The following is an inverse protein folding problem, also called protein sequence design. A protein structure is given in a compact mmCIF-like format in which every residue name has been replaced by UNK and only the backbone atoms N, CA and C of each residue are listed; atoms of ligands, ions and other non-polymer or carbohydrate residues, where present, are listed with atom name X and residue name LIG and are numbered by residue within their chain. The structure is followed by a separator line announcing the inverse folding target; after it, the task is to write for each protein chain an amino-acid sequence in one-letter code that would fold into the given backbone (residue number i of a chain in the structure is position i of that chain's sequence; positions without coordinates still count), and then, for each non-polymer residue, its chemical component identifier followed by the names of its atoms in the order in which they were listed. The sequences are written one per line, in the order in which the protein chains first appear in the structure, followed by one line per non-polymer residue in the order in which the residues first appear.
data_IF_565421337160
#
_entry.id   IF_565421337160
#
_cell.length_a   1.000
_cell.length_b   1.000
_cell.length_c   1.000
_cell.angle_alpha   90.00
_cell.angle_beta   90.00
_cell.angle_gamma   90.00
#
_symmetry.space_group_name_H-M   'P 1'
#
loop_
_entity.id
_entity.type
_entity.pdbx_description
1 polymer ?
#
# COMPACT_ATOMS: atom_id res chain seq x y z
N UNK A 1 4.51 -2.18 25.45
CA UNK A 1 2.93 -2.36 26.36
C UNK A 1 2.10 -1.46 25.09
N UNK A 2 1.29 -2.22 24.31
CA UNK A 2 1.15 -1.16 22.87
C UNK A 2 -0.67 -1.61 23.09
N UNK A 3 -1.22 -0.57 22.19
CA UNK A 3 -2.91 0.42 22.52
C UNK A 3 -3.83 -0.86 21.95
N UNK A 4 -2.98 -2.01 21.68
CA UNK A 4 -3.52 -3.72 20.94
C UNK A 4 -4.57 -4.23 22.67
N UNK A 5 -3.21 -4.46 23.32
CA UNK A 5 -4.02 -4.99 24.12
C UNK A 5 -4.95 -4.54 25.43
N UNK A 6 -5.30 -3.35 24.94
CA UNK A 6 -6.39 -3.21 25.73
C UNK A 6 -7.37 -3.28 25.00
N UNK A 7 -7.45 -3.84 23.70
CA UNK A 7 -8.85 -4.32 22.99
C UNK A 7 -9.10 -5.15 23.14
N UNK A 8 -8.21 -6.02 22.85
CA UNK A 8 -8.55 -7.57 23.04
C UNK A 8 -8.32 -8.38 24.67
N UNK A 9 -7.77 -7.15 26.16
CA UNK A 9 -8.38 -7.76 26.98
C UNK A 9 -9.60 -8.26 27.53
N UNK A 10 -10.77 -7.68 27.11
CA UNK A 10 -11.88 -8.09 27.33
C UNK A 10 -12.79 -9.25 25.73
N UNK A 11 -12.77 -10.57 26.56
CA UNK A 11 -13.47 -11.49 25.74
C UNK A 11 -14.89 -11.45 25.82
N UNK A 12 -15.94 -10.91 25.37
CA UNK A 12 -17.30 -11.48 25.16
C UNK A 12 -17.32 -12.17 23.86
N UNK A 13 -17.88 -13.55 23.50
CA UNK A 13 -17.80 -14.41 22.42
C UNK A 13 -18.01 -13.45 21.28
N UNK A 14 -17.19 -14.34 20.19
CA UNK A 14 -16.68 -13.71 19.21
C UNK A 14 -18.30 -13.11 18.19
N UNK A 15 -17.81 -11.65 18.31
CA UNK A 15 -19.19 -11.12 17.67
C UNK A 15 -18.93 -11.35 15.51
N UNK A 16 -20.03 -11.01 14.73
CA UNK A 16 -19.78 -11.46 13.67
C UNK A 16 -19.01 -10.36 13.02
N UNK A 17 -19.04 -9.13 13.86
CA UNK A 17 -17.82 -7.98 13.49
C UNK A 17 -16.47 -8.37 13.71
N UNK A 18 -15.58 -9.15 14.41
CA UNK A 18 -14.43 -9.76 15.20
C UNK A 18 -13.79 -10.54 14.04
N UNK A 19 -15.05 -11.42 13.62
CA UNK A 19 -14.77 -12.21 12.29
C UNK A 19 -14.85 -12.10 10.93
N UNK A 20 -15.26 -10.42 10.81
CA UNK A 20 -15.24 -9.76 9.51
C UNK A 20 -14.02 -9.52 9.60
N UNK A 21 -13.46 -8.12 10.48
CA UNK A 21 -12.20 -7.97 10.71
C UNK A 21 -10.95 -8.93 10.47
N UNK A 22 -11.07 -10.01 11.18
CA UNK A 22 -9.97 -10.85 11.65
C UNK A 22 -9.91 -11.48 9.65
N UNK A 23 -10.91 -11.48 9.20
CA UNK A 23 -10.83 -12.06 7.84
C UNK A 23 -10.23 -11.07 6.74
N UNK A 24 -10.83 -9.26 6.80
CA UNK A 24 -9.71 -8.66 6.30
C UNK A 24 -8.55 -8.16 6.21
N UNK A 25 -8.33 -8.78 8.00
CA UNK A 25 -6.60 -8.47 8.13
C UNK A 25 -5.55 -9.65 7.56
N UNK A 26 -6.42 -10.84 7.68
CA UNK A 26 -5.85 -11.92 6.90
C UNK A 26 -5.74 -11.93 5.62
N UNK A 27 -6.92 -11.54 4.54
CA UNK A 27 -6.60 -11.21 3.45
C UNK A 27 -5.32 -10.01 2.98
N UNK A 28 -5.59 -9.24 3.88
CA UNK A 28 -4.59 -7.70 3.63
C UNK A 28 -3.29 -8.46 3.82
N UNK A 29 -2.81 -9.17 4.79
CA UNK A 29 -1.44 -9.79 4.81
C UNK A 29 -1.10 -10.90 4.26
N UNK A 30 -1.70 -12.04 3.40
CA UNK A 30 -1.64 -13.48 2.97
C UNK A 30 -1.97 -13.11 1.37
N UNK A 31 -0.74 -13.36 0.62
CA UNK A 31 -0.41 -12.93 -1.20
C UNK A 31 -1.43 -14.15 -0.93
N UNK A 32 -1.43 -15.50 -0.68
CA UNK A 32 -2.20 -16.62 -1.16
C UNK A 32 -3.81 -16.26 -1.35
N UNK A 33 -4.27 -15.72 -0.53
CA UNK A 33 -5.52 -15.50 -0.20
C UNK A 33 -6.08 -13.97 -1.12
N UNK A 34 -4.95 -13.44 -1.49
CA UNK A 34 -5.07 -11.89 -2.09
C UNK A 34 -5.20 -12.74 -3.68
N UNK A 35 -4.74 -13.82 -4.08
CA UNK A 35 -4.33 -14.38 -5.44
C UNK A 35 -5.62 -15.17 -5.78
N UNK A 36 -6.15 -15.66 -4.57
CA UNK A 36 -7.52 -16.30 -4.93
C UNK A 36 -8.84 -15.95 -5.46
N UNK A 37 -8.74 -14.26 -5.00
CA UNK A 37 -9.71 -13.36 -5.25
C UNK A 37 -9.80 -12.69 -6.92
N UNK A 38 -8.59 -13.19 -7.35
CA UNK A 38 -7.88 -12.80 -8.70
C UNK A 38 -8.56 -13.78 -10.02
N UNK A 39 -9.22 -13.26 -10.83
CA UNK A 39 -10.27 -14.40 -11.88
C UNK A 39 -8.96 -15.33 -12.28
N UNK A 40 -8.89 -16.62 -12.99
CA UNK A 40 -8.61 -18.02 -12.83
C UNK A 40 -7.00 -17.53 -13.68
N UNK A 41 -7.41 -17.03 -15.27
CA UNK A 41 -6.74 -16.35 -16.31
C UNK A 41 -5.96 -15.56 -15.61
N UNK A 42 -5.87 -14.03 -14.72
CA UNK A 42 -4.77 -13.89 -14.06
C UNK A 42 -4.25 -14.32 -13.46
N UNK A 43 -4.67 -14.99 -12.22
CA UNK A 43 -3.95 -15.92 -11.04
C UNK A 43 -3.21 -16.70 -11.52
N UNK A 44 -2.97 -17.29 -12.98
CA UNK A 44 -2.32 -18.22 -13.51
C UNK A 44 -1.21 -17.90 -13.88
N UNK A 45 -1.32 -16.74 -14.58
CA UNK A 45 -0.56 -16.24 -15.51
C UNK A 45 0.40 -15.34 -14.24
N UNK A 46 -0.38 -14.85 -13.18
CA UNK A 46 0.48 -14.27 -11.97
C UNK A 46 1.80 -15.60 -11.48
N UNK A 47 0.62 -16.78 -11.06
CA UNK A 47 1.60 -17.83 -10.98
C UNK A 47 2.80 -17.96 -11.27
N UNK A 48 2.64 -17.90 -12.85
CA UNK A 48 3.32 -18.50 -13.80
C UNK A 48 4.84 -17.08 -13.71
N UNK A 49 4.62 -16.11 -12.59
CA UNK A 49 5.50 -15.25 -12.45
C UNK A 49 6.82 -15.38 -11.76
N UNK A 50 7.42 -14.81 -12.16
CA UNK A 50 8.99 -15.33 -11.22
C UNK A 50 9.24 -14.81 -9.48
N UNK A 51 9.04 -15.89 -9.05
CA UNK A 51 9.19 -15.53 -7.56
C UNK A 51 10.36 -15.37 -6.88
N UNK A 52 10.28 -14.18 -6.94
CA UNK A 52 11.54 -13.13 -6.85
C UNK A 52 11.15 -11.83 -5.40
N UNK A 53 12.50 -11.37 -5.04
CA UNK A 53 12.36 -10.11 -3.87
C UNK A 53 12.86 -9.20 -4.77
N UNK A 54 14.07 -9.28 -5.72
CA UNK A 54 14.09 -8.09 -7.24
C UNK A 54 14.64 -9.24 -8.32
N UNK A 55 14.21 -8.26 -9.24
CA UNK A 55 13.84 -8.59 -10.88
C UNK A 55 15.69 -8.40 -11.41
N UNK A 56 16.60 -8.00 -10.65
CA UNK A 56 17.61 -7.87 -11.20
C UNK A 56 17.66 -6.46 -12.19
N UNK A 57 16.94 -5.44 -11.95
CA UNK A 57 16.89 -4.38 -12.82
C UNK A 57 18.37 -3.29 -12.19
N UNK A 58 18.13 -2.45 -13.15
CA UNK A 58 19.13 -1.53 -13.57
C UNK A 58 18.71 0.16 -12.21
N UNK A 59 19.47 0.65 -11.23
CA UNK A 59 18.90 1.75 -10.47
C UNK A 59 18.66 1.40 -9.00
N UNK A 60 17.67 2.45 -8.54
CA UNK A 60 17.52 2.12 -7.22
C UNK A 60 16.45 1.40 -6.82
N UNK A 61 16.29 0.48 -6.57
CA UNK A 61 15.31 -0.48 -6.47
C UNK A 61 13.99 0.58 -5.30
N UNK A 62 12.78 -0.12 -6.30
CA UNK A 62 11.44 0.65 -6.09
C UNK A 62 11.42 1.99 -6.46
N UNK A 63 12.77 2.76 -6.94
CA UNK A 63 12.86 4.13 -6.88
C UNK A 63 12.88 4.59 -8.27
N UNK A 64 12.83 3.85 -9.38
CA UNK A 64 12.83 3.80 -11.14
C UNK A 64 12.48 2.93 -11.52
N UNK A 65 12.16 3.29 -13.26
CA UNK A 65 10.91 2.04 -13.82
C UNK A 65 11.93 0.92 -14.25
N UNK A 66 13.26 0.92 -14.10
CA UNK A 66 14.04 -0.18 -14.59
C UNK A 66 14.07 -0.76 -13.71
N UNK A 67 13.44 -0.61 -12.23
CA UNK A 67 14.02 -1.55 -11.06
C UNK A 67 12.83 -1.55 -9.77
N UNK A 68 11.83 -1.82 -10.85
CA UNK A 68 10.46 -1.86 -9.67
C UNK A 68 10.51 -2.84 -8.63
N UNK A 69 9.58 -2.99 -7.60
CA UNK A 69 9.23 -3.80 -6.78
C UNK A 69 8.32 -4.65 -7.24
N UNK A 70 9.00 -6.20 -7.31
CA UNK A 70 8.09 -7.47 -7.29
C UNK A 70 6.87 -7.41 -6.72
N UNK A 71 5.30 -7.40 -6.89
CA UNK A 71 4.07 -7.44 -5.85
C UNK A 71 3.29 -8.30 -6.63
N UNK A 72 2.35 -8.92 -6.19
CA UNK A 72 1.30 -9.69 -6.58
C UNK A 72 0.07 -9.15 -6.80
N UNK A 73 -0.06 -8.12 -7.87
CA UNK A 73 -1.68 -7.27 -8.52
C UNK A 73 -1.43 -6.15 -7.71
N UNK A 74 -2.50 -5.79 -7.92
CA UNK A 74 -3.22 -4.51 -7.09
C UNK A 74 -3.11 -4.61 -5.43
N UNK A 75 -3.83 -5.69 -5.19
CA UNK A 75 -3.65 -5.98 -3.93
C UNK A 75 -2.37 -6.02 -3.15
N UNK A 76 -1.64 -6.66 -3.83
CA UNK A 76 0.49 -6.54 -3.38
C UNK A 76 0.55 -5.42 -3.07
N UNK A 77 0.54 -4.46 -3.87
CA UNK A 77 0.82 -2.87 -3.81
C UNK A 77 -0.20 -2.44 -2.79
N UNK A 78 -1.45 -2.81 -2.48
CA UNK A 78 -1.81 -1.36 -1.46
C UNK A 78 -1.38 -2.47 -0.33
N UNK A 79 -1.32 -3.55 -0.37
CA UNK A 79 -0.87 -4.40 1.18
C UNK A 79 0.48 -3.57 1.73
N UNK A 80 1.33 -3.73 0.52
CA UNK A 80 2.97 -3.35 0.46
C UNK A 80 3.19 -1.73 1.12
N UNK A 81 2.71 -1.03 0.44
CA UNK A 81 2.71 0.53 0.43
C UNK A 81 1.88 0.63 2.09
N UNK A 82 1.01 0.26 2.03
CA UNK A 82 0.31 0.03 3.90
C UNK A 82 1.18 -0.33 4.78
N UNK A 83 2.05 -1.11 5.03
CA UNK A 83 3.37 -1.62 5.40
C UNK A 83 4.46 -0.79 5.25
N UNK A 84 4.80 0.56 4.48
CA UNK A 84 5.91 1.24 4.32
C UNK A 84 5.83 1.87 5.21
N UNK A 85 6.95 2.22 6.02
CA UNK A 85 7.05 3.98 6.96
C UNK A 85 8.87 4.16 6.54
N UNK A 86 8.76 5.61 6.97
CA UNK A 86 10.10 6.54 6.74
C UNK A 86 10.91 5.79 7.87
N UNK A 87 12.17 5.53 7.31
CA UNK A 87 13.47 5.03 8.17
C UNK A 87 13.88 5.64 8.51
N UNK A 88 13.89 7.40 8.35
CA UNK A 88 14.57 8.10 9.74
C UNK A 88 13.71 8.70 10.83
N UNK A 89 12.23 8.38 10.46
CA UNK A 89 10.98 8.87 11.51
C UNK A 89 10.11 8.17 11.95
N UNK A 90 10.10 6.92 11.50
CA UNK A 90 8.93 5.77 11.62
C UNK A 90 7.85 6.62 10.77
N UNK A 91 7.60 7.40 10.37
CA UNK A 91 6.29 8.24 10.50
C UNK A 91 5.81 7.09 9.01
N UNK A 92 4.43 7.29 9.05
CA UNK A 92 3.42 6.60 8.20
C UNK A 92 3.23 7.31 6.56
N UNK A 93 3.23 6.45 5.70
CA UNK A 93 3.29 7.25 4.72
C UNK A 93 1.53 6.88 3.80
N UNK A 94 1.10 7.97 2.86
CA UNK A 94 0.00 7.58 2.59
C UNK A 94 -0.02 7.89 0.89
N UNK A 95 -0.20 7.67 -0.16
CA UNK A 95 -0.50 6.89 -1.36
C UNK A 95 -1.63 6.69 -2.51
N UNK A 96 -1.30 7.23 -3.48
CA UNK A 96 -1.90 7.12 -4.46
C UNK A 96 -1.43 6.57 -5.70
N UNK A 97 -2.47 5.65 -6.30
CA UNK A 97 -1.58 5.39 -8.14
C UNK A 97 -1.68 6.36 -8.83
N UNK A 98 -0.56 7.04 -9.21
CA UNK A 98 -0.77 8.32 -10.55
C UNK A 98 -0.43 7.80 -11.70
N UNK A 99 0.26 6.30 -12.68
CA UNK A 99 -0.17 6.50 -13.66
C UNK A 99 1.00 4.77 -13.61
N UNK A 100 0.29 4.06 -14.77
CA UNK A 100 1.12 2.64 -15.44
C UNK A 100 2.38 3.45 -16.44
N UNK A 101 2.80 2.51 -16.71
CA UNK A 101 3.65 2.70 -17.79
C UNK A 101 4.36 0.92 -18.34
N UNK A 102 4.00 1.17 -19.32
CA UNK A 102 4.10 -0.44 -20.08
C UNK A 102 2.49 -1.22 -18.62
N UNK A 103 3.76 -2.29 -17.62
CA UNK A 103 3.39 -3.35 -16.63
C UNK A 103 3.69 -2.77 -15.83
N UNK A 104 4.23 -1.82 -15.52
CA UNK A 104 4.97 -1.16 -14.34
C UNK A 104 4.01 0.13 -13.80
N UNK A 105 3.63 -0.42 -12.43
CA UNK A 105 2.83 0.69 -11.65
C UNK A 105 3.57 1.78 -11.12
N UNK A 106 3.03 2.87 -11.06
CA UNK A 106 3.35 4.36 -10.59
C UNK A 106 2.57 4.84 -9.21
N UNK A 107 3.38 4.74 -8.25
CA UNK A 107 2.74 5.47 -7.39
C UNK A 107 3.42 6.61 -6.85
N UNK A 108 2.71 7.66 -5.90
CA UNK A 108 3.46 8.34 -5.13
C UNK A 108 3.06 8.48 -4.19
N UNK A 109 4.38 8.24 -3.30
CA UNK A 109 3.91 8.02 -1.75
C UNK A 109 4.17 9.48 -0.77
N UNK A 110 3.62 9.89 0.88
CA UNK A 110 4.22 10.75 0.98
C UNK A 110 3.51 11.23 2.37
N UNK A 111 4.38 11.71 3.28
CA UNK A 111 4.22 11.45 4.40
C UNK A 111 3.32 12.43 4.92
N UNK A 112 2.43 12.29 6.18
CA UNK A 112 1.39 13.32 6.26
C UNK A 112 1.63 14.08 6.64
N UNK A 113 2.98 14.95 6.88
CA UNK A 113 3.61 16.25 6.98
C UNK A 113 3.77 17.05 6.10
N UNK A 114 4.29 16.38 4.72
CA UNK A 114 4.23 16.91 3.79
C UNK A 114 5.73 17.05 3.19
N UNK A 115 6.34 16.68 4.39
CA UNK A 115 8.08 16.53 4.14
C UNK A 115 8.62 15.90 3.68
N UNK A 116 8.19 14.76 3.24
CA UNK A 116 8.15 13.38 1.97
C UNK A 116 7.43 13.26 0.89
N UNK A 117 7.98 13.38 -0.18
CA UNK A 117 7.26 13.11 -1.39
C UNK A 117 8.12 12.47 -2.09
N UNK A 118 7.57 11.32 -2.69
CA UNK A 118 9.02 10.23 -3.78
C UNK A 118 7.74 9.13 -4.60
N UNK A 119 8.06 9.03 -5.65
CA UNK A 119 7.72 8.03 -6.76
C UNK A 119 7.79 6.93 -6.42
N UNK A 120 6.92 5.47 -6.39
CA UNK A 120 7.29 4.29 -6.16
C UNK A 120 7.04 3.52 -6.91
N UNK A 121 7.91 2.54 -7.91
CA UNK A 121 7.57 2.01 -8.92
C UNK A 121 6.86 0.15 -7.84
N UNK A 122 6.34 -0.40 -9.02
CA UNK A 122 5.45 -1.87 -9.00
C UNK A 122 5.37 -2.86 -9.82
N UNK A 123 6.42 -4.35 -10.35
CA UNK A 123 5.74 -5.02 -11.03
C UNK A 123 4.72 -5.68 -10.51
N UNK A 124 3.49 -5.77 -11.00
CA UNK A 124 2.40 -6.66 -10.59
C UNK A 124 2.29 -7.73 -10.80
N UNK A 125 3.50 -8.33 -11.58
CA UNK A 125 3.18 -9.55 -12.26
C UNK A 125 3.67 -10.99 -11.64
N UNK A 126 3.67 -10.63 -10.45
CA UNK A 126 4.76 -11.94 -9.69
C UNK A 126 3.78 -12.40 -8.37
N UNK A 127 3.91 -13.95 -7.52
CA UNK A 127 3.02 -14.73 -7.17
C UNK A 127 2.86 -14.21 -5.68
N UNK A 128 4.10 -13.57 -5.45
CA UNK A 128 4.35 -12.74 -4.11
C UNK A 128 4.88 -10.63 -4.06
N UNK A 129 4.27 -10.30 -3.04
CA UNK A 129 4.70 -9.36 -2.62
C UNK A 129 6.53 -8.89 -2.29
N UNK A 130 7.33 -8.94 -3.14
CA UNK A 130 9.05 -8.63 -2.30
C UNK A 130 8.81 -8.26 -1.03
N UNK A 131 9.84 -8.93 0.10
CA UNK A 131 10.54 -9.00 1.15
C UNK A 131 11.67 -7.80 1.62
N UNK A 132 11.85 -7.36 0.26
CA UNK A 132 13.30 -6.23 0.29
C UNK A 132 12.40 -4.50 0.10
N UNK A 133 12.91 -3.67 0.91
CA UNK A 133 12.39 -2.60 0.87
C UNK A 133 13.26 -1.72 0.45
N UNK A 134 13.01 -0.55 -0.14
CA UNK A 134 13.87 0.50 -0.76
C UNK A 134 14.33 1.40 -0.08
N UNK A 135 15.75 1.97 -0.03
CA UNK A 135 16.21 2.56 0.67
C UNK A 135 15.48 3.57 0.61
N UNK A 136 16.02 4.29 2.69
CA UNK A 136 14.89 5.20 2.73
C UNK A 136 13.93 4.60 3.82
N UNK A 137 13.36 3.24 3.38
CA UNK A 137 11.99 2.80 4.08
C UNK A 137 11.96 2.01 4.95
N UNK A 138 11.22 1.49 5.71
CA UNK A 138 11.20 0.27 6.55
C UNK A 138 10.16 -0.47 6.43
N UNK A 139 9.73 -1.58 5.95
CA UNK A 139 9.06 -2.20 5.71
C UNK A 139 8.24 -3.06 7.43
N UNK A 140 7.03 -2.70 7.60
CA UNK A 140 6.58 -3.39 8.80
C UNK A 140 6.04 -4.50 8.77
N UNK A 141 6.20 -6.00 9.46
CA UNK A 141 6.03 -7.09 9.16
C UNK A 141 4.18 -7.37 8.75
N UNK A 142 3.26 -6.45 9.58
CA UNK A 142 1.90 -6.99 9.17
C UNK A 142 1.37 -5.51 8.55
N UNK A 143 0.47 -5.52 8.23
CA UNK A 143 -0.28 -4.05 7.09
C UNK A 143 -1.71 -4.17 8.30
N UNK A 144 -1.51 -3.19 9.21
CA UNK A 144 -2.93 -3.28 9.93
C UNK A 144 -4.22 -2.01 9.53
N UNK A 145 -3.72 -1.20 9.12
CA UNK A 145 -4.93 -0.51 8.08
C UNK A 145 -4.27 0.16 6.81
N UNK A 146 -5.14 -0.14 6.14
CA UNK A 146 -4.90 0.54 4.57
C UNK A 146 -4.14 2.28 4.68
N UNK A 147 -3.60 2.64 3.88
CA UNK A 147 -2.66 4.13 3.58
C UNK A 147 -2.98 5.02 2.70
N UNK A 148 -3.82 4.16 1.51
CA UNK A 148 -3.81 5.02 0.15
C UNK A 148 -4.54 4.25 -0.40
N UNK A 149 -4.48 4.23 -1.85
CA UNK A 149 -5.68 3.64 -2.98
C UNK A 149 -4.84 3.41 -3.79
N UNK A 150 -5.38 2.62 -4.40
CA UNK A 150 -5.19 2.09 -5.94
C UNK A 150 -5.34 2.49 -7.08
N UNK A 151 -5.74 3.90 -7.13
CA UNK A 151 -6.93 4.55 -7.88
C UNK A 151 -6.09 5.70 -8.32
N UNK A 152 -6.05 6.09 -9.47
CA UNK A 152 -5.87 7.69 -10.01
C UNK A 152 -6.89 8.88 -9.47
N UNK A 153 -6.06 9.77 -8.43
CA UNK A 153 -6.69 10.85 -7.50
C UNK A 153 -6.24 12.00 -7.78
N UNK A 154 -6.75 13.10 -8.73
CA UNK A 154 -6.16 14.31 -8.94
C UNK A 154 -6.66 15.63 -7.80
N UNK A 155 -7.29 15.12 -6.76
CA UNK A 155 -7.30 15.87 -5.58
C UNK A 155 -6.64 15.85 -4.52
N UNK A 156 -5.68 14.43 -4.76
CA UNK A 156 -4.72 13.76 -3.68
C UNK A 156 -4.00 15.31 -2.78
N UNK A 157 -4.21 15.25 -1.49
CA UNK A 157 -4.12 14.16 -0.77
C UNK A 157 -6.22 14.67 0.02
N UNK A 158 -6.81 15.78 -0.48
CA UNK A 158 -7.47 16.25 0.04
C UNK A 158 -8.94 14.96 0.11
N UNK A 159 -9.00 14.85 1.39
CA UNK A 159 -10.14 14.04 1.81
C UNK A 159 -9.95 12.49 1.17
N UNK A 160 -8.41 11.77 1.45
CA UNK A 160 -7.75 10.85 1.36
C UNK A 160 -8.82 9.58 2.28
N UNK A 161 -9.07 9.79 3.50
CA UNK A 161 -9.38 9.06 4.45
C UNK A 161 -11.07 8.28 4.21
N UNK A 162 -11.48 9.25 3.79
CA UNK A 162 -13.08 8.98 3.04
C UNK A 162 -12.36 8.04 1.62
N UNK A 163 -12.10 8.26 0.83
CA UNK A 163 -11.40 7.34 -0.29
C UNK A 163 -10.96 6.15 0.37
N UNK A 164 -9.86 6.23 0.79
CA UNK A 164 -9.20 4.68 1.79
C UNK A 164 -10.38 3.90 1.92
N UNK A 165 -11.67 4.34 2.81
CA UNK A 165 -12.30 3.47 3.74
C UNK A 165 -12.98 3.35 2.11
N UNK A 166 -13.83 4.13 0.96
CA UNK A 166 -14.48 3.35 0.20
C UNK A 166 -13.82 2.31 -0.74
N UNK A 167 -12.64 2.29 -0.76
CA UNK A 167 -11.87 1.27 -1.32
C UNK A 167 -11.54 -0.37 -0.35
N UNK A 168 -11.30 -0.02 1.12
CA UNK A 168 -11.46 -0.58 2.27
C UNK A 168 -12.76 -1.51 2.50
N UNK A 169 -14.41 -0.41 1.68
CA UNK A 169 -15.14 -1.25 1.95
C UNK A 169 -15.89 -2.51 0.84
N UNK A 170 -15.11 -1.95 -0.35
CA UNK A 170 -14.94 -2.66 -1.30
C UNK A 170 -14.10 -3.73 -1.96
N UNK A 171 -13.20 -3.73 -0.89
CA UNK A 171 -12.30 -4.66 -1.56
C UNK A 171 -12.02 -5.47 -0.42
N UNK A 172 -12.15 -5.24 1.21
CA UNK A 172 -12.23 -5.87 2.51
C UNK A 172 -13.07 -6.28 2.95
N UNK A 173 -14.27 -5.64 2.42
CA UNK A 173 -16.01 -5.12 3.07
C UNK A 173 -15.36 -5.00 5.01
N UNK A 174 -14.83 -4.03 5.09
CA UNK A 174 -14.57 -3.08 6.25
C UNK A 174 -14.70 -1.94 5.81
N UNK A 175 -14.96 -1.36 7.39
CA UNK A 175 -15.22 0.31 6.98
C UNK A 175 -13.97 0.89 7.42
N UNK A 176 -12.28 0.44 7.24
CA UNK A 176 -11.60 1.05 7.90
C UNK A 176 -10.20 1.71 6.85
N UNK A 177 -9.41 2.62 8.21
CA UNK A 177 -8.55 2.92 7.32
C UNK A 177 -7.96 4.01 8.59
N UNK A 178 -6.40 4.28 8.01
CA UNK A 178 -5.20 4.89 8.97
C UNK A 178 -5.96 6.47 9.21
N UNK A 179 -5.83 7.01 10.72
CA UNK A 179 -7.06 7.66 10.96
C UNK A 179 -6.17 9.11 11.23
N UNK A 180 -4.72 8.58 11.07
CA UNK A 180 -3.78 10.13 10.65
C UNK A 180 -3.90 10.76 9.41
N UNK A 181 -4.85 9.96 8.14
CA UNK A 181 -5.40 10.49 7.35
C UNK A 181 -6.35 11.45 7.03
N UNK A 182 -6.25 11.45 7.98
CA UNK A 182 -7.67 13.04 8.14
C UNK A 182 -6.63 14.20 8.46
N UNK A 183 -5.43 14.05 9.21
CA UNK A 183 -4.80 15.21 9.45
C UNK A 183 -3.45 15.53 8.53
N UNK A 184 -3.58 14.89 7.28
CA UNK A 184 -2.52 15.33 6.29
C UNK A 184 -2.53 16.44 6.21
N UNK A 185 -1.18 17.46 6.55
CA UNK A 185 -0.94 19.00 5.85
C UNK A 185 -1.27 18.72 4.66
N UNK A 186 -2.64 19.14 4.27
CA UNK A 186 -2.65 19.13 2.36
C UNK A 186 -2.22 20.38 1.48
N UNK A 187 -1.89 21.45 2.20
CA UNK A 187 -1.15 22.40 1.63
C UNK A 187 0.42 21.97 1.21
N UNK A 188 1.07 21.14 2.58
CA UNK A 188 2.27 21.20 2.41
C UNK A 188 2.33 19.96 1.50
N UNK A 189 1.72 18.64 1.15
CA UNK A 189 1.78 17.97 0.47
C UNK A 189 1.53 18.12 -0.66
N UNK A 190 0.90 19.05 -1.17
CA UNK A 190 0.66 19.95 -2.47
C UNK A 190 1.63 20.39 -2.66
N UNK A 191 2.48 21.62 -2.26
CA UNK A 191 3.76 21.99 -2.25
C UNK A 191 4.78 21.08 -2.63
N UNK A 192 5.07 20.12 -2.09
CA UNK A 192 5.94 18.48 -2.51
C UNK A 192 5.76 18.50 -3.24
N UNK A 193 4.74 17.74 -4.17
CA UNK A 193 4.52 17.13 -4.75
C UNK A 193 4.70 18.06 -6.15
N UNK A 194 3.80 19.08 -6.16
CA UNK A 194 4.53 19.89 -7.62
C UNK A 194 6.17 20.01 -7.84
N UNK A 195 6.75 19.97 -6.97
CA UNK A 195 8.60 19.70 -6.59
C UNK A 195 8.61 18.69 -7.34
N UNK A 196 7.68 17.37 -7.35
CA UNK A 196 8.34 16.00 -7.59
C UNK A 196 8.42 15.87 -9.12
N UNK A 197 9.82 15.94 -9.77
CA UNK A 197 9.82 15.40 -10.79
C UNK A 197 9.08 14.25 -11.27
N UNK A 198 8.41 14.06 -13.12
CA UNK A 198 7.25 13.03 -12.90
C UNK A 198 6.18 12.74 -12.52
N UNK A 199 5.68 13.75 -12.08
CA UNK A 199 3.94 13.51 -10.89
C UNK A 199 3.22 13.80 -11.74
N UNK A 200 3.41 15.06 -13.03
CA UNK A 200 2.10 16.10 -13.24
C UNK A 200 2.98 15.24 -15.05
N UNK A 201 3.61 14.29 -15.22
CA UNK A 201 3.80 14.12 -16.47
C UNK A 201 2.85 13.16 -16.93
#
# INVERSE_FOLDING_TARGET
MGFLDAFYQNKPAESGSDKIYNRAYRLFNSPEEQNQLLPENIRNALLQGRNCDEIGGSGEFGKVPTNPIPVNGSFGEWSYLSKLRLADTGGRLFFHKVRTIGDVDVFVVVSGSGKHAALLYFDPGHPRPSGYCPEGYILEREAVFPRGITTTYPEFPKGLYGRIKKEAKQRLHVDIAEKEAKQIAVAEVRKALRQLKGYES
#
